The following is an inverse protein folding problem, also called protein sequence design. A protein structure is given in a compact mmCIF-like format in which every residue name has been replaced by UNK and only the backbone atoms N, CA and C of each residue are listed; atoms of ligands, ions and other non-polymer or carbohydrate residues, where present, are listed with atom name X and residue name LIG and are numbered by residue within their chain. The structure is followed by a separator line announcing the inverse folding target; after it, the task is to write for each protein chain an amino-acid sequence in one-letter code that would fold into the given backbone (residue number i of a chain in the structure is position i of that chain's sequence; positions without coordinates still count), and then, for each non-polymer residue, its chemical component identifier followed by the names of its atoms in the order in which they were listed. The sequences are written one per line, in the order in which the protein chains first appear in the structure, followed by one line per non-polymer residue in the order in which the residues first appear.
data_IF_676026058818
#
_entry.id   IF_676026058818
#
_cell.length_a   1.000
_cell.length_b   1.000
_cell.length_c   1.000
_cell.angle_alpha   90.00
_cell.angle_beta   90.00
_cell.angle_gamma   90.00
#
_symmetry.space_group_name_H-M   'P 1'
#
loop_
_entity.id
_entity.type
_entity.pdbx_description
1 polymer ?
#
# COMPACT_ATOMS: atom_id res chain seq x y z
N UNK A 1 53.26 -36.71 9.35
CA UNK A 1 54.07 -36.01 8.73
C UNK A 1 53.30 -34.95 7.90
N UNK A 2 53.31 -33.73 8.27
CA UNK A 2 52.77 -32.84 7.81
C UNK A 2 52.59 -32.22 6.17
N UNK A 3 51.30 -31.76 5.53
CA UNK A 3 51.66 -30.81 4.33
C UNK A 3 50.02 -30.39 4.45
N UNK A 4 50.46 -28.99 4.67
CA UNK A 4 49.42 -27.98 4.80
C UNK A 4 48.19 -27.89 3.71
N UNK A 5 47.32 -27.14 3.85
CA UNK A 5 46.21 -26.81 2.79
C UNK A 5 46.51 -25.39 2.42
N UNK A 6 46.36 -25.14 0.89
CA UNK A 6 46.69 -23.77 0.77
C UNK A 6 45.26 -22.93 0.89
N UNK A 7 45.35 -21.95 1.13
CA UNK A 7 44.61 -20.70 0.94
C UNK A 7 44.34 -20.23 -0.12
N UNK A 8 42.75 -19.95 -0.83
CA UNK A 8 41.89 -19.17 -0.53
C UNK A 8 41.05 -18.97 -1.10
N UNK A 9 40.01 -18.43 -0.19
CA UNK A 9 38.75 -17.32 -1.17
C UNK A 9 37.65 -18.57 -2.27
N UNK A 10 36.28 -17.75 -1.44
CA UNK A 10 35.27 -17.77 -2.30
C UNK A 10 34.09 -18.24 -1.17
N UNK A 11 33.35 -17.88 -0.67
CA UNK A 11 31.85 -18.08 -0.03
C UNK A 11 30.98 -19.08 -1.24
N UNK A 12 30.14 -19.73 -1.17
CA UNK A 12 28.90 -19.33 0.40
C UNK A 12 28.64 -21.24 0.54
N UNK A 13 27.77 -21.03 1.58
CA UNK A 13 27.58 -21.71 2.34
C UNK A 13 26.16 -22.84 1.82
N UNK A 14 26.03 -23.67 2.18
CA UNK A 14 25.12 -24.81 2.85
C UNK A 14 23.99 -25.51 1.34
N UNK A 15 24.03 -26.86 1.40
CA UNK A 15 23.24 -27.49 1.22
C UNK A 15 23.54 -29.37 0.80
N UNK A 16 24.45 -29.53 0.84
CA UNK A 16 25.40 -30.71 0.94
C UNK A 16 24.77 -32.28 1.56
N UNK A 17 24.00 -32.06 2.71
CA UNK A 17 23.40 -32.51 3.95
C UNK A 17 22.02 -33.71 3.66
N UNK A 18 21.35 -32.71 2.76
CA UNK A 18 20.03 -33.11 2.87
C UNK A 18 19.28 -33.76 1.04
N UNK A 19 20.54 -33.89 0.33
CA UNK A 19 20.54 -35.34 -0.83
C UNK A 19 21.07 -36.50 -0.57
N UNK A 20 20.45 -37.20 0.73
CA UNK A 20 21.07 -38.44 1.12
C UNK A 20 19.69 -39.12 1.24
N UNK A 21 19.09 -39.18 0.48
CA UNK A 21 17.59 -40.32 0.62
C UNK A 21 16.97 -40.48 -0.39
N UNK A 22 17.07 -40.31 -1.42
CA UNK A 22 16.75 -40.84 -2.93
C UNK A 22 17.75 -40.96 -4.11
N UNK A 23 17.24 -42.21 -4.42
CA UNK A 23 17.95 -42.59 -5.49
C UNK A 23 19.62 -42.95 -5.79
N UNK A 24 19.71 -44.86 -5.15
CA UNK A 24 20.39 -46.20 -5.27
C UNK A 24 20.23 -46.34 -6.40
N UNK A 25 19.28 -46.42 -7.61
CA UNK A 25 19.02 -47.09 -8.26
C UNK A 25 18.65 -46.28 -9.44
N UNK A 26 19.51 -46.87 -10.39
CA UNK A 26 20.21 -46.49 -11.95
C UNK A 26 21.91 -45.75 -11.99
N UNK A 27 22.93 -46.38 -12.30
CA UNK A 27 24.26 -46.14 -12.73
C UNK A 27 24.30 -44.78 -13.32
N UNK A 28 23.25 -43.55 -13.26
CA UNK A 28 23.05 -42.54 -14.00
C UNK A 28 24.28 -41.87 -12.93
N UNK A 29 24.66 -41.68 -11.70
CA UNK A 29 25.22 -41.06 -10.81
C UNK A 29 26.75 -40.96 -10.92
N UNK A 30 27.09 -42.12 -11.23
CA UNK A 30 28.58 -42.45 -11.69
C UNK A 30 28.84 -41.72 -13.00
N UNK A 31 27.51 -41.56 -13.93
CA UNK A 31 28.39 -41.74 -15.49
C UNK A 31 28.21 -39.89 -15.09
N UNK A 32 27.38 -39.77 -14.32
CA UNK A 32 27.11 -38.57 -14.25
C UNK A 32 28.58 -37.43 -13.86
N UNK A 33 29.11 -38.09 -12.43
CA UNK A 33 29.54 -36.89 -11.88
C UNK A 33 31.04 -37.24 -12.70
N UNK A 34 31.07 -38.48 -13.88
CA UNK A 34 32.75 -38.74 -14.83
C UNK A 34 32.29 -37.71 -16.03
N UNK A 35 31.40 -37.13 -16.31
CA UNK A 35 30.69 -36.17 -17.58
C UNK A 35 30.29 -35.03 -17.19
N UNK A 36 30.83 -34.88 -15.82
CA UNK A 36 30.42 -33.17 -15.78
C UNK A 36 30.59 -31.96 -16.50
N UNK A 37 31.89 -32.09 -16.99
CA UNK A 37 32.94 -31.21 -18.16
C UNK A 37 31.54 -30.87 -19.43
N UNK A 38 30.60 -32.40 -19.51
CA UNK A 38 29.68 -32.04 -20.37
C UNK A 38 28.49 -31.01 -19.86
N UNK A 39 28.26 -30.61 -18.73
CA UNK A 39 27.07 -29.88 -18.13
C UNK A 39 27.55 -28.53 -17.71
N UNK A 40 29.11 -28.60 -17.13
CA UNK A 40 29.62 -27.41 -17.01
C UNK A 40 29.76 -26.49 -18.54
N UNK A 41 29.35 -25.34 -18.74
CA UNK A 41 29.22 -24.22 -19.34
C UNK A 41 30.73 -23.97 -19.77
N UNK A 42 31.41 -24.26 -20.76
CA UNK A 42 33.09 -24.00 -21.73
C UNK A 42 32.99 -22.35 -20.69
N UNK A 43 34.20 -21.81 -20.65
CA UNK A 43 34.26 -20.08 -19.81
C UNK A 43 34.34 -19.98 -21.80
N UNK A 44 33.27 -19.65 -21.98
CA UNK A 44 33.20 -18.24 -23.37
C UNK A 44 33.51 -17.53 -22.64
N UNK A 45 34.60 -16.48 -22.96
CA UNK A 45 34.95 -15.20 -22.64
C UNK A 45 33.54 -14.46 -22.00
N UNK A 46 33.82 -13.98 -20.91
CA UNK A 46 32.76 -13.12 -20.37
C UNK A 46 32.86 -11.70 -20.85
N UNK A 47 32.22 -12.11 -22.17
CA UNK A 47 31.80 -10.33 -22.62
C UNK A 47 30.66 -9.87 -22.00
N UNK A 48 31.42 -8.69 -21.50
CA UNK A 48 30.57 -7.72 -20.47
C UNK A 48 29.33 -8.08 -21.64
N UNK A 49 28.22 -8.66 -21.61
CA UNK A 49 26.66 -8.12 -21.92
C UNK A 49 25.75 -7.18 -21.36
N UNK A 50 26.23 -6.33 -20.60
CA UNK A 50 25.39 -4.69 -20.21
C UNK A 50 24.54 -5.04 -21.61
N UNK A 51 23.17 -5.22 -21.09
CA UNK A 51 22.09 -5.36 -22.32
C UNK A 51 22.05 -4.10 -22.82
N UNK A 52 22.01 -4.11 -24.63
CA UNK A 52 21.63 -2.65 -24.88
C UNK A 52 20.60 -1.85 -24.55
N UNK A 53 19.79 -2.93 -24.23
CA UNK A 53 18.13 -2.32 -24.59
C UNK A 53 17.32 -3.35 -22.91
N UNK A 54 16.57 -2.76 -22.35
CA UNK A 54 15.59 -3.35 -21.41
C UNK A 54 14.64 -3.69 -21.71
N UNK A 55 13.61 -4.93 -21.07
CA UNK A 55 12.73 -4.63 -21.67
C UNK A 55 11.27 -3.94 -21.29
N UNK A 56 10.78 -2.91 -21.81
CA UNK A 56 10.28 -1.96 -20.95
C UNK A 56 8.64 -2.48 -20.00
N UNK A 57 8.62 -3.86 -19.92
CA UNK A 57 7.53 -4.69 -19.39
C UNK A 57 8.07 -5.28 -18.06
N UNK A 58 9.49 -5.75 -18.32
CA UNK A 58 9.99 -6.70 -17.06
C UNK A 58 11.15 -6.66 -16.71
N UNK A 59 12.56 -5.48 -17.36
CA UNK A 59 13.28 -4.92 -17.02
C UNK A 59 14.23 -5.77 -17.28
N UNK A 60 13.84 -7.06 -17.98
CA UNK A 60 15.53 -8.08 -18.38
C UNK A 60 16.03 -7.78 -20.02
N UNK A 61 16.94 -8.43 -20.17
CA UNK A 61 17.73 -8.40 -21.43
C UNK A 61 16.62 -8.10 -22.96
N UNK A 62 16.63 -7.20 -23.63
CA UNK A 62 15.44 -7.11 -24.78
C UNK A 62 16.19 -7.43 -26.01
N UNK A 63 15.41 -8.57 -27.30
CA UNK A 63 15.94 -8.00 -28.40
C UNK A 63 14.71 -8.24 -29.47
N UNK A 64 13.65 -7.60 -28.91
CA UNK A 64 12.54 -7.25 -30.00
C UNK A 64 12.31 -5.81 -30.11
N UNK A 65 12.16 -4.44 -30.66
CA UNK A 65 11.88 -3.53 -30.63
C UNK A 65 10.06 -3.40 -31.23
N UNK A 66 9.58 -2.31 -30.70
CA UNK A 66 8.35 -2.43 -31.16
C UNK A 66 8.32 -1.91 -33.23
N UNK A 67 7.37 -2.74 -33.90
CA UNK A 67 7.23 -2.39 -35.20
C UNK A 67 6.92 -1.06 -35.48
N UNK A 68 6.08 -0.49 -34.89
CA UNK A 68 5.56 0.67 -35.16
C UNK A 68 6.96 2.25 -35.03
N UNK A 69 6.81 1.87 -33.56
CA UNK A 69 7.54 3.10 -33.78
C UNK A 69 9.33 2.99 -33.28
N UNK A 70 9.75 1.82 -33.12
CA UNK A 70 11.19 1.50 -33.06
C UNK A 70 11.79 1.92 -32.37
N UNK A 71 11.55 2.68 -31.15
CA UNK A 71 11.84 3.58 -30.01
C UNK A 71 12.19 2.69 -28.75
N UNK A 72 10.81 1.58 -28.07
CA UNK A 72 10.48 0.88 -27.10
C UNK A 72 11.01 -1.09 -27.41
N UNK A 73 11.50 -1.36 -26.85
CA UNK A 73 12.30 -2.68 -26.53
C UNK A 73 11.52 -3.84 -25.51
N UNK A 74 11.33 -4.55 -26.07
CA UNK A 74 10.24 -5.86 -25.18
C UNK A 74 11.67 -7.24 -25.55
N UNK A 75 11.28 -8.00 -24.32
CA UNK A 75 12.21 -9.16 -24.60
C UNK A 75 10.99 -10.37 -25.40
N UNK A 76 10.40 -10.31 -25.27
CA UNK A 76 8.95 -10.94 -26.07
C UNK A 76 7.64 -10.40 -26.70
N UNK A 77 6.82 -10.92 -27.60
CA UNK A 77 5.76 -10.50 -27.79
C UNK A 77 4.17 -10.34 -26.66
N UNK A 78 4.90 -11.37 -26.05
CA UNK A 78 3.85 -11.15 -24.75
C UNK A 78 4.05 -9.72 -23.95
N UNK A 79 5.46 -10.05 -23.30
CA UNK A 79 6.04 -8.88 -22.65
C UNK A 79 5.40 -7.14 -23.96
N UNK A 80 5.47 -7.35 -24.91
CA UNK A 80 4.69 -6.12 -25.58
C UNK A 80 3.26 -5.83 -25.62
N UNK A 81 2.77 -7.40 -25.84
CA UNK A 81 1.40 -7.25 -25.83
C UNK A 81 0.86 -6.79 -23.67
N UNK A 82 1.39 -7.35 -22.96
CA UNK A 82 1.06 -6.54 -21.51
C UNK A 82 1.18 -5.43 -21.47
N UNK A 83 2.27 -4.78 -22.17
CA UNK A 83 2.45 -3.27 -21.84
C UNK A 83 1.84 -2.22 -22.71
N UNK A 84 1.01 -2.70 -23.84
CA UNK A 84 0.56 -2.03 -25.39
C UNK A 84 -0.65 -1.10 -24.64
N UNK A 85 -1.29 -1.34 -23.73
CA UNK A 85 -1.98 -0.43 -23.12
C UNK A 85 -1.69 0.79 -22.91
N UNK A 86 -0.13 1.21 -22.23
CA UNK A 86 0.38 2.11 -21.21
C UNK A 86 1.30 2.70 -22.75
N UNK A 87 2.24 1.78 -23.52
CA UNK A 87 2.75 2.26 -24.47
C UNK A 87 1.58 2.94 -25.67
N UNK A 88 0.66 2.43 -26.00
CA UNK A 88 0.04 2.87 -27.48
C UNK A 88 -0.41 4.17 -27.46
N UNK A 89 -0.43 5.02 -26.34
CA UNK A 89 -0.16 6.44 -26.25
C UNK A 89 0.76 6.95 -26.35
N UNK A 90 2.28 6.44 -25.97
CA UNK A 90 3.66 7.05 -26.66
C UNK A 90 3.94 6.39 -27.82
N UNK A 91 3.20 5.81 -28.84
CA UNK A 91 3.46 5.32 -29.81
C UNK A 91 2.54 6.00 -31.17
N UNK A 92 2.94 5.59 -31.97
CA UNK A 92 2.55 6.08 -34.04
C UNK A 92 1.94 4.84 -33.98
N UNK A 93 0.68 4.10 -34.24
CA UNK A 93 0.11 2.61 -34.04
C UNK A 93 -0.50 3.20 -35.43
N UNK A 94 -0.23 3.96 -36.49
CA UNK A 94 -0.97 4.80 -37.91
C UNK A 94 -2.54 4.46 -37.46
N UNK A 95 -3.08 4.70 -36.41
CA UNK A 95 -4.43 5.21 -36.39
C UNK A 95 -4.60 6.65 -35.71
N UNK A 96 -5.53 7.02 -35.30
CA UNK A 96 -5.41 8.32 -34.24
C UNK A 96 -5.95 7.75 -33.12
N UNK A 97 -5.08 7.71 -32.03
CA UNK A 97 -5.27 7.86 -30.69
C UNK A 97 -6.92 8.50 -29.84
N UNK A 98 -7.36 7.59 -29.76
CA UNK A 98 -8.76 8.09 -29.24
C UNK A 98 -8.66 8.97 -27.30
N UNK A 99 -10.01 8.99 -26.83
CA UNK A 99 -10.26 9.57 -25.80
C UNK A 99 -10.35 7.98 -24.79
N UNK A 100 -10.77 7.14 -25.43
CA UNK A 100 -10.73 5.23 -24.89
C UNK A 100 -9.47 5.17 -24.90
N UNK A 101 -8.61 5.30 -25.86
CA UNK A 101 -7.32 4.61 -25.75
C UNK A 101 -6.53 5.49 -24.41
N UNK A 102 -6.55 6.85 -24.52
CA UNK A 102 -5.92 7.58 -23.22
C UNK A 102 -6.49 6.98 -22.25
N UNK A 103 -7.80 6.66 -21.80
CA UNK A 103 -8.40 5.85 -20.42
C UNK A 103 -7.96 4.98 -20.47
N UNK A 104 -7.60 4.25 -21.43
CA UNK A 104 -7.14 2.76 -21.26
C UNK A 104 -5.75 2.52 -20.51
N UNK A 105 -5.22 3.76 -21.18
CA UNK A 105 -3.46 3.60 -20.85
C UNK A 105 -3.45 4.10 -19.16
N UNK A 106 -4.30 4.94 -19.02
CA UNK A 106 -4.53 5.62 -17.63
C UNK A 106 -4.92 3.84 -16.82
N UNK A 107 -6.39 3.63 -16.99
CA UNK A 107 -6.41 2.33 -16.03
C UNK A 107 -5.19 1.56 -16.34
N UNK A 108 -4.58 0.95 -17.15
CA UNK A 108 -3.54 0.14 -17.01
C UNK A 108 -2.69 0.40 -16.12
N UNK A 109 -2.03 2.09 -16.26
CA UNK A 109 -0.70 3.02 -15.02
C UNK A 109 -1.90 3.31 -13.90
N UNK A 110 -2.78 2.85 -13.55
CA UNK A 110 -3.42 3.41 -12.28
C UNK A 110 -3.81 4.77 -12.41
N UNK A 111 -3.63 5.31 -12.78
CA UNK A 111 -3.18 6.88 -12.55
C UNK A 111 -4.98 7.50 -13.39
N UNK A 112 -5.46 8.46 -12.18
CA UNK A 112 -6.56 9.39 -13.06
C UNK A 112 -5.96 9.58 -14.48
N UNK A 113 -6.77 10.24 -15.30
CA UNK A 113 -6.27 10.39 -16.82
C UNK A 113 -6.33 12.26 -16.73
N UNK A 114 -4.97 12.83 -17.03
CA UNK A 114 -5.07 14.12 -16.76
C UNK A 114 -5.60 15.35 -17.94
N UNK A 115 -5.68 14.38 -18.97
CA UNK A 115 -5.82 15.08 -20.31
C UNK A 115 -7.57 15.46 -20.46
N UNK A 116 -7.61 16.54 -20.91
CA UNK A 116 -8.96 17.74 -20.56
C UNK A 116 -9.78 16.66 -21.66
N UNK A 117 -10.14 15.96 -22.80
CA UNK A 117 -10.75 15.32 -23.36
C UNK A 117 -10.81 14.41 -22.73
N UNK A 118 -10.13 13.28 -22.63
CA UNK A 118 -10.12 12.10 -21.52
C UNK A 118 -11.26 12.39 -20.12
N UNK A 119 -11.09 13.15 -19.67
CA UNK A 119 -11.36 13.89 -18.53
C UNK A 119 -13.26 13.89 -19.09
N UNK A 120 -13.18 14.89 -19.37
CA UNK A 120 -14.61 15.06 -20.00
C UNK A 120 -15.71 14.17 -20.89
N UNK A 121 -14.83 13.65 -21.36
CA UNK A 121 -15.51 12.52 -22.41
C UNK A 121 -16.36 11.41 -21.51
N UNK A 122 -15.86 10.84 -20.40
CA UNK A 122 -15.59 9.21 -19.27
C UNK A 122 -16.09 9.79 -17.65
N UNK A 123 -16.48 11.01 -17.91
CA UNK A 123 -16.99 11.63 -16.35
C UNK A 123 -15.95 12.04 -14.92
N UNK A 124 -14.79 12.02 -15.65
CA UNK A 124 -13.85 12.29 -14.65
C UNK A 124 -14.01 14.18 -13.85
N UNK A 125 -14.17 14.40 -14.84
CA UNK A 125 -14.77 16.29 -14.67
C UNK A 125 -16.03 16.92 -13.98
N UNK A 126 -16.61 15.46 -13.42
CA UNK A 126 -18.14 15.53 -12.98
C UNK A 126 -17.81 15.00 -11.21
N UNK A 127 -16.66 14.60 -11.27
CA UNK A 127 -16.62 14.06 -9.57
C UNK A 127 -15.19 15.09 -9.45
N UNK A 128 -15.35 14.79 -7.61
CA UNK A 128 -14.14 14.81 -6.87
C UNK A 128 -13.11 14.50 -6.63
N UNK A 129 -11.87 14.43 -6.62
CA UNK A 129 -10.59 13.63 -6.65
C UNK A 129 -11.03 12.33 -6.28
N UNK A 130 -11.71 12.12 -4.83
CA UNK A 130 -11.72 10.65 -4.56
C UNK A 130 -12.60 9.94 -5.34
N UNK A 131 -13.56 10.42 -5.87
CA UNK A 131 -14.23 9.69 -6.78
C UNK A 131 -13.86 9.45 -8.55
N UNK A 132 -13.07 10.20 -8.69
CA UNK A 132 -12.12 10.06 -9.88
C UNK A 132 -11.49 8.81 -9.60
N UNK A 133 -10.83 8.51 -8.45
CA UNK A 133 -10.00 6.94 -7.80
C UNK A 133 -11.06 6.38 -8.80
N UNK A 134 -12.06 6.20 -8.25
CA UNK A 134 -13.42 5.28 -8.01
C UNK A 134 -13.54 5.12 -9.20
N UNK A 135 -13.63 6.10 -9.93
CA UNK A 135 -14.58 5.95 -11.38
C UNK A 135 -12.85 5.07 -12.15
N UNK A 136 -11.98 5.46 -12.41
CA UNK A 136 -10.73 4.78 -12.89
C UNK A 136 -10.66 3.42 -12.31
N UNK A 137 -11.44 2.53 -11.50
CA UNK A 137 -11.37 0.94 -10.80
C UNK A 137 -12.39 0.92 -11.52
N UNK A 138 -13.87 1.70 -11.61
CA UNK A 138 -14.75 0.61 -12.48
C UNK A 138 -14.41 0.99 -14.10
N UNK A 139 -13.75 1.67 -14.79
CA UNK A 139 -12.73 1.32 -15.94
C UNK A 139 -11.82 0.51 -16.11
N UNK A 140 -11.24 0.64 -15.18
CA UNK A 140 -10.46 -0.90 -14.76
C UNK A 140 -10.82 -2.26 -15.30
N UNK A 141 -12.27 -2.22 -14.43
CA UNK A 141 -13.08 -3.50 -14.10
C UNK A 141 -13.29 -3.81 -15.79
N UNK A 142 -14.35 -2.83 -16.48
CA UNK A 142 -14.92 -2.64 -17.44
C UNK A 142 -13.88 -3.29 -19.08
N UNK A 143 -12.74 -3.01 -18.74
CA UNK A 143 -11.02 -3.11 -19.64
C UNK A 143 -10.73 -5.09 -19.12
N UNK A 144 -11.16 -5.34 -18.12
CA UNK A 144 -10.51 -6.32 -17.72
C UNK A 144 -11.42 -7.31 -18.42
N UNK A 145 -13.36 -7.00 -17.92
CA UNK A 145 -14.20 -8.00 -18.57
C UNK A 145 -14.15 -8.08 -20.14
N UNK A 146 -12.80 -7.36 -20.94
CA UNK A 146 -12.40 -7.69 -22.38
C UNK A 146 -13.19 -6.38 -23.40
N UNK A 147 -13.71 -5.03 -22.72
CA UNK A 147 -14.58 -4.25 -23.65
C UNK A 147 -12.99 -3.15 -24.39
N UNK A 148 -13.20 -3.44 -25.79
CA UNK A 148 -12.27 -2.37 -26.00
C UNK A 148 -12.30 -1.18 -26.27
N UNK A 149 -11.63 -0.09 -26.04
CA UNK A 149 -11.41 0.87 -26.33
C UNK A 149 -12.45 1.57 -27.08
N UNK A 150 -12.82 1.17 -28.55
CA UNK A 150 -13.15 1.39 -29.71
C UNK A 150 -14.91 1.45 -29.56
N UNK A 151 -14.98 -0.02 -28.92
CA UNK A 151 -16.29 -0.31 -27.74
C UNK A 151 -16.54 0.85 -26.95
N UNK A 152 -15.82 0.76 -26.40
CA UNK A 152 -16.26 2.22 -24.88
C UNK A 152 -16.68 3.13 -25.86
N UNK A 153 -16.00 4.06 -26.67
CA UNK A 153 -15.86 5.06 -27.79
C UNK A 153 -17.48 5.18 -28.43
N UNK A 154 -17.79 4.06 -28.32
CA UNK A 154 -18.92 3.98 -29.39
C UNK A 154 -20.27 4.17 -28.08
N UNK A 155 -20.05 3.52 -26.86
CA UNK A 155 -20.93 3.97 -26.06
C UNK A 155 -21.21 5.28 -25.69
N UNK A 156 -19.85 5.30 -25.88
CA UNK A 156 -20.00 7.49 -25.29
C UNK A 156 -20.29 8.23 -26.92
N UNK A 157 -20.58 7.78 -27.34
CA UNK A 157 -20.92 8.23 -29.00
C UNK A 157 -22.20 8.52 -28.89
N UNK A 158 -22.95 6.91 -28.24
CA UNK A 158 -24.14 7.06 -28.75
C UNK A 158 -24.93 6.81 -27.19
N UNK A 159 -24.48 7.94 -26.36
CA UNK A 159 -25.32 7.99 -25.35
C UNK A 159 -25.88 6.67 -24.77
N UNK A 160 -24.81 5.60 -24.51
CA UNK A 160 -25.53 4.85 -23.77
C UNK A 160 -24.37 4.14 -22.81
N UNK A 161 -23.25 5.20 -22.75
CA UNK A 161 -22.33 4.49 -21.56
C UNK A 161 -22.57 4.61 -20.23
N UNK A 162 -23.33 5.06 -19.83
CA UNK A 162 -24.30 4.58 -18.19
C UNK A 162 -24.76 3.18 -18.48
N UNK A 163 -25.62 3.02 -19.46
CA UNK A 163 -26.29 1.67 -19.71
C UNK A 163 -25.58 0.27 -19.74
N UNK A 164 -24.30 0.47 -20.87
CA UNK A 164 -23.72 -0.70 -21.18
C UNK A 164 -23.10 -0.89 -19.60
N UNK A 165 -22.21 0.06 -19.43
CA UNK A 165 -21.19 0.09 -18.04
C UNK A 165 -22.15 -0.66 -17.06
N UNK A 166 -23.28 -0.01 -16.64
CA UNK A 166 -24.29 -0.80 -15.70
C UNK A 166 -25.06 -2.63 -15.85
N UNK A 167 -25.06 -2.46 -17.05
CA UNK A 167 -24.82 -4.02 -17.87
C UNK A 167 -24.13 -4.81 -17.60
N UNK A 168 -22.90 -4.50 -17.64
CA UNK A 168 -21.64 -5.26 -17.78
C UNK A 168 -21.51 -5.62 -16.44
N UNK A 169 -21.66 -4.58 -15.33
CA UNK A 169 -21.34 -4.75 -14.06
C UNK A 169 -22.03 -5.32 -13.10
N UNK A 170 -23.94 -5.36 -13.67
CA UNK A 170 -24.47 -5.82 -12.97
C UNK A 170 -24.09 -7.32 -12.17
N UNK A 171 -23.88 -8.10 -13.50
CA UNK A 171 -24.01 -9.56 -13.19
C UNK A 171 -22.55 -10.24 -12.52
N UNK A 172 -21.61 -9.82 -11.77
CA UNK A 172 -20.10 -9.85 -11.40
C UNK A 172 -20.55 -9.91 -10.01
N UNK A 173 -20.32 -11.26 -9.35
CA UNK A 173 -20.27 -11.25 -7.96
C UNK A 173 -19.87 -10.57 -6.77
N UNK A 174 -18.60 -10.18 -7.51
CA UNK A 174 -17.53 -8.72 -7.09
C UNK A 174 -18.65 -7.83 -6.94
N UNK A 175 -19.26 -6.97 -7.62
CA UNK A 175 -20.42 -5.89 -8.00
C UNK A 175 -21.13 -5.77 -6.84
N UNK A 176 -21.44 -7.11 -5.98
CA UNK A 176 -22.43 -6.98 -4.76
C UNK A 176 -21.86 -6.86 -3.40
N UNK A 177 -21.00 -6.68 -3.46
CA UNK A 177 -19.82 -6.83 -2.30
C UNK A 177 -19.23 -5.31 -2.10
N UNK A 178 -18.45 -4.61 -2.86
CA UNK A 178 -17.64 -3.75 -3.07
C UNK A 178 -17.77 -2.19 -2.71
N UNK A 179 -17.27 -1.16 -2.60
CA UNK A 179 -17.65 -0.12 -2.14
C UNK A 179 -17.93 0.51 -3.06
N UNK A 180 -16.86 0.31 -4.45
CA UNK A 180 -17.27 1.12 -5.44
C UNK A 180 -18.67 0.85 -5.84
N UNK A 181 -19.46 -0.01 -5.63
CA UNK A 181 -21.03 -0.48 -6.21
C UNK A 181 -21.71 1.12 -5.38
N UNK A 182 -21.64 1.32 -4.27
CA UNK A 182 -22.65 1.78 -3.28
C UNK A 182 -22.23 3.60 -3.87
N UNK A 183 -20.81 4.20 -4.08
CA UNK A 183 -20.37 4.57 -5.28
C UNK A 183 -20.99 5.19 -5.98
N UNK A 184 -20.87 4.43 -7.25
CA UNK A 184 -21.38 4.16 -8.71
C UNK A 184 -23.17 3.96 -8.23
N UNK A 185 -23.95 3.74 -7.58
CA UNK A 185 -24.79 3.81 -7.79
C UNK A 185 -25.62 5.84 -7.21
N UNK A 186 -24.43 5.75 -6.69
CA UNK A 186 -24.67 7.72 -5.95
C UNK A 186 -24.10 8.48 -7.01
N UNK A 187 -23.44 8.19 -7.95
CA UNK A 187 -22.80 8.99 -8.81
C UNK A 187 -23.23 8.22 -10.31
N UNK A 188 -24.34 7.69 -10.30
CA UNK A 188 -24.21 7.46 -12.31
C UNK A 188 -24.42 8.92 -13.54
N UNK A 189 -24.77 9.93 -12.65
CA UNK A 189 -24.35 11.07 -13.27
C UNK A 189 -23.29 11.54 -13.48
N UNK A 190 -21.95 10.70 -12.98
CA UNK A 190 -20.56 10.27 -13.77
C UNK A 190 -20.68 10.43 -15.03
N UNK A 191 -21.77 9.18 -15.45
CA UNK A 191 -21.46 8.72 -16.74
C UNK A 191 -22.35 9.16 -17.87
N UNK A 192 -23.59 9.77 -17.34
CA UNK A 192 -24.72 10.14 -17.86
C UNK A 192 -24.91 12.19 -17.93
N UNK A 193 -24.31 12.48 -18.63
CA UNK A 193 -24.42 14.13 -18.48
C UNK A 193 -25.73 15.49 -18.73
N UNK A 194 -26.14 14.36 -19.23
CA UNK A 194 -27.80 14.75 -18.86
C UNK A 194 -28.43 14.70 -17.43
N UNK A 195 -27.81 13.81 -16.55
CA UNK A 195 -28.21 14.22 -14.91
C UNK A 195 -27.41 15.36 -14.75
N UNK A 196 -28.22 15.92 -13.08
CA UNK A 196 -27.31 16.87 -12.42
C UNK A 196 -26.21 16.16 -11.69
N UNK A 197 -25.64 17.12 -11.31
CA UNK A 197 -24.47 16.97 -10.55
C UNK A 197 -25.38 17.10 -9.17
N UNK A 198 -25.59 16.39 -8.41
CA UNK A 198 -26.23 16.68 -6.72
C UNK A 198 -25.54 17.67 -6.29
N UNK A 199 -26.54 18.76 -5.61
CA UNK A 199 -26.13 19.52 -5.19
C UNK A 199 -25.01 19.10 -3.50
N UNK A 200 -24.01 19.88 -3.78
CA UNK A 200 -22.91 19.17 -2.19
C UNK A 200 -23.16 17.90 -1.39
N UNK A 201 -23.06 17.03 -1.24
CA UNK A 201 -23.91 15.96 -0.49
C UNK A 201 -23.00 16.40 0.67
N UNK A 202 -23.53 16.53 1.82
CA UNK A 202 -23.11 16.38 3.10
C UNK A 202 -22.06 15.94 3.17
N UNK A 203 -21.12 16.60 3.84
CA UNK A 203 -19.20 16.64 3.84
C UNK A 203 -19.20 15.62 4.58
N UNK A 204 -17.72 14.86 4.54
CA UNK A 204 -17.48 13.58 4.71
C UNK A 204 -17.71 14.17 6.48
N UNK A 205 -17.46 15.25 6.83
CA UNK A 205 -17.54 15.97 8.41
C UNK A 205 -18.86 16.02 8.54
N UNK A 206 -19.74 16.38 8.04
CA UNK A 206 -21.76 16.27 8.02
C UNK A 206 -21.83 14.94 8.82
N UNK A 207 -21.23 14.13 7.80
CA UNK A 207 -21.64 12.93 8.44
C UNK A 207 -20.92 11.85 9.14
N UNK A 208 -20.06 12.36 9.89
CA UNK A 208 -19.46 12.16 11.16
C UNK A 208 -19.83 12.61 12.09
N UNK A 209 -20.18 14.18 12.00
CA UNK A 209 -21.13 14.50 12.80
C UNK A 209 -22.66 13.89 12.96
N UNK A 210 -23.46 13.40 11.87
CA UNK A 210 -24.61 12.82 12.25
C UNK A 210 -24.33 11.63 12.99
N UNK A 211 -23.32 10.97 12.77
CA UNK A 211 -22.78 9.39 13.10
C UNK A 211 -22.32 9.68 14.61
N UNK A 212 -21.86 10.88 14.93
CA UNK A 212 -21.44 10.92 16.76
C UNK A 212 -23.10 11.18 16.96
N UNK A 213 -23.86 12.11 16.53
CA UNK A 213 -25.14 12.23 17.20
C UNK A 213 -26.35 10.76 17.43
N UNK A 214 -26.03 10.21 15.96
CA UNK A 214 -26.99 8.54 16.42
C UNK A 214 -26.29 7.58 17.40
N UNK A 215 -24.75 7.83 17.25
CA UNK A 215 -23.99 7.43 18.30
C UNK A 215 -24.49 7.70 19.82
N UNK A 216 -23.94 8.75 20.07
CA UNK A 216 -24.31 9.43 20.96
C UNK A 216 -25.84 9.03 21.88
N UNK A 217 -26.98 8.79 21.04
CA UNK A 217 -28.62 8.94 21.50
C UNK A 217 -28.71 7.17 21.44
N UNK A 218 -27.11 6.38 21.89
CA UNK A 218 -27.42 4.85 21.95
C UNK A 218 -26.33 4.86 23.10
N UNK A 219 -25.41 5.42 23.33
CA UNK A 219 -24.16 5.15 24.08
C UNK A 219 -24.40 6.40 25.48
N UNK A 220 -24.49 7.52 25.19
CA UNK A 220 -24.52 9.32 26.18
C UNK A 220 -25.65 8.43 26.94
N UNK A 221 -25.64 9.60 27.92
CA UNK A 221 -26.55 9.55 29.49
C UNK A 221 -28.13 10.04 28.84
N UNK A 222 -28.52 10.43 27.83
CA UNK A 222 -29.48 11.32 27.68
C UNK A 222 -29.79 11.95 26.00
N UNK A 223 -30.73 12.03 25.60
CA UNK A 223 -31.21 11.87 24.04
C UNK A 223 -30.85 13.59 23.85
N UNK A 224 -29.80 13.80 22.81
CA UNK A 224 -29.22 14.98 22.51
C UNK A 224 -28.98 14.65 20.77
N UNK A 225 -29.64 16.06 20.22
CA UNK A 225 -29.49 16.42 18.59
C UNK A 225 -28.00 17.16 18.51
N UNK A 226 -27.51 18.20 19.36
CA UNK A 226 -26.86 19.07 19.46
C UNK A 226 -25.39 18.92 20.35
N UNK A 227 -24.25 18.56 19.08
CA UNK A 227 -23.16 18.60 19.34
C UNK A 227 -22.18 19.04 20.57
N UNK A 228 -22.59 20.00 20.77
CA UNK A 228 -22.03 20.94 22.10
C UNK A 228 -22.58 20.13 23.22
N UNK A 229 -23.56 20.29 23.40
CA UNK A 229 -24.28 19.52 24.88
C UNK A 229 -24.06 17.94 24.94
N UNK A 230 -23.66 17.11 23.81
CA UNK A 230 -22.93 15.84 23.49
C UNK A 230 -21.53 16.27 23.95
N UNK A 231 -20.58 17.44 23.97
CA UNK A 231 -19.02 17.44 23.61
C UNK A 231 -18.87 17.55 25.45
N UNK A 232 -20.06 18.72 25.72
CA UNK A 232 -20.00 19.04 27.44
C UNK A 232 -20.00 18.08 28.20
N UNK A 233 -20.95 17.03 28.05
CA UNK A 233 -21.41 15.90 28.84
C UNK A 233 -20.22 15.18 28.75
N UNK A 234 -19.54 15.16 27.68
CA UNK A 234 -18.34 14.11 27.99
C UNK A 234 -17.18 14.25 28.60
N UNK A 235 -17.37 15.50 29.33
CA UNK A 235 -15.91 16.01 29.89
C UNK A 235 -16.15 14.94 31.00
N UNK A 236 -17.00 14.45 31.46
CA UNK A 236 -17.31 13.69 32.82
C UNK A 236 -16.66 11.87 32.51
N UNK A 237 -16.01 11.90 30.91
CA UNK A 237 -15.95 10.44 30.86
C UNK A 237 -14.20 10.39 30.40
N UNK A 238 -13.73 9.12 30.74
CA UNK A 238 -12.45 8.85 30.47
C UNK A 238 -12.30 9.45 28.94
N UNK A 239 -10.67 9.54 29.07
CA UNK A 239 -10.19 9.86 27.59
C UNK A 239 -10.36 8.43 26.69
N UNK A 240 -10.35 7.25 27.39
CA UNK A 240 -10.40 6.45 26.69
C UNK A 240 -11.65 6.28 26.30
N UNK A 241 -12.37 6.43 26.76
CA UNK A 241 -13.51 6.18 26.81
C UNK A 241 -14.52 7.23 25.33
N UNK A 242 -13.80 8.29 25.36
CA UNK A 242 -13.89 9.69 24.74
C UNK A 242 -13.38 9.62 23.17
N UNK A 243 -12.24 8.78 23.03
CA UNK A 243 -11.48 7.90 21.59
C UNK A 243 -12.45 7.14 21.60
N UNK A 244 -12.87 6.10 22.20
CA UNK A 244 -13.59 5.46 21.26
C UNK A 244 -14.79 5.39 20.85
N UNK A 245 -15.41 6.52 21.57
CA UNK A 245 -16.38 7.09 20.60
C UNK A 245 -16.17 7.59 19.45
N UNK A 246 -14.89 8.74 19.29
CA UNK A 246 -14.73 9.03 18.00
C UNK A 246 -14.50 7.99 17.04
N UNK A 247 -13.63 6.90 17.47
CA UNK A 247 -13.85 5.77 16.64
C UNK A 247 -14.32 5.32 15.88
N UNK A 248 -15.68 4.93 16.90
CA UNK A 248 -16.91 4.18 16.52
C UNK A 248 -17.71 4.85 15.43
N UNK A 249 -17.65 6.24 15.78
CA UNK A 249 -18.46 7.81 14.54
C UNK A 249 -17.76 7.38 13.41
N UNK A 250 -16.36 7.51 13.67
CA UNK A 250 -16.05 7.50 12.12
C UNK A 250 -16.06 5.99 11.20
N UNK A 251 -15.68 4.88 11.86
CA UNK A 251 -15.49 3.36 11.45
C UNK A 251 -16.41 2.61 10.33
N UNK A 252 -18.46 3.45 10.41
CA UNK A 252 -18.91 3.50 9.66
C UNK A 252 -19.13 4.00 8.31
N UNK A 253 -17.81 4.75 8.43
CA UNK A 253 -17.93 5.86 7.12
C UNK A 253 -16.71 5.79 6.32
N UNK A 254 -15.23 6.00 7.31
CA UNK A 254 -14.36 5.89 7.04
C UNK A 254 -13.14 5.35 7.86
N UNK A 255 -12.05 4.85 7.98
CA UNK A 255 -10.78 4.28 8.98
C UNK A 255 -10.22 5.82 8.87
N UNK A 256 -9.75 5.84 10.06
CA UNK A 256 -8.29 6.55 10.51
C UNK A 256 -7.40 7.13 9.49
N UNK A 257 -6.91 8.52 8.99
CA UNK A 257 -5.70 8.75 8.04
C UNK A 257 -4.52 8.77 9.20
N UNK A 258 -3.10 8.52 8.82
CA UNK A 258 -1.82 8.87 9.74
C UNK A 258 -1.94 10.16 10.62
N UNK A 259 -2.70 11.38 10.02
CA UNK A 259 -2.47 12.36 10.91
C UNK A 259 -3.59 12.75 11.87
N UNK A 260 -4.11 11.43 12.45
CA UNK A 260 -4.87 11.06 13.46
C UNK A 260 -4.31 10.21 14.56
N UNK A 261 -4.49 10.63 15.84
CA UNK A 261 -4.07 9.33 17.15
C UNK A 261 -4.10 8.05 16.72
N UNK A 262 -5.94 8.23 16.06
CA UNK A 262 -6.60 7.03 16.58
C UNK A 262 -5.91 5.63 15.28
N UNK A 263 -4.80 6.26 14.11
CA UNK A 263 -4.34 5.39 13.41
C UNK A 263 -3.23 4.39 14.23
N UNK A 264 -2.61 5.10 15.11
CA UNK A 264 -1.69 4.32 15.80
C UNK A 264 -2.50 3.60 17.00
N UNK A 265 -3.65 4.24 17.53
CA UNK A 265 -3.80 3.66 18.75
C UNK A 265 -5.01 2.60 18.63
N UNK A 266 -5.39 2.27 17.38
CA UNK A 266 -6.60 1.11 16.70
C UNK A 266 -5.61 0.65 15.37
N UNK A 267 -4.45 0.39 15.63
CA UNK A 267 -3.72 -0.69 15.02
C UNK A 267 -3.65 -0.44 13.27
N UNK A 268 -4.19 0.71 13.04
CA UNK A 268 -4.19 0.72 11.53
C UNK A 268 -3.19 0.80 10.96
N UNK A 269 -1.66 1.22 11.88
CA UNK A 269 -0.16 1.33 11.29
C UNK A 269 0.20 0.29 11.06
N UNK A 270 -0.28 -0.80 11.67
CA UNK A 270 0.48 -2.34 11.05
C UNK A 270 -0.23 -2.16 9.90
N UNK A 271 -1.44 -2.45 9.20
CA UNK A 271 -0.92 -2.17 7.90
C UNK A 271 -0.69 -1.81 6.44
N UNK A 272 0.11 -2.83 5.81
CA UNK A 272 0.55 -2.30 4.79
C UNK A 272 0.28 -1.31 3.55
N UNK A 273 -0.95 -1.25 3.44
CA UNK A 273 -1.63 -0.48 2.71
C UNK A 273 -3.43 0.04 3.16
N UNK A 274 -3.76 0.63 1.85
CA UNK A 274 -5.54 0.95 2.24
C UNK A 274 -6.10 -0.05 2.11
N UNK A 275 -6.07 -1.25 2.00
CA UNK A 275 -6.66 -2.82 1.59
C UNK A 275 -6.54 -3.03 2.64
N UNK A 276 -5.43 -3.11 3.59
CA UNK A 276 -5.38 -3.97 4.86
C UNK A 276 -5.89 -3.13 5.73
N UNK A 277 -6.20 -1.18 5.63
CA UNK A 277 -6.69 -0.58 6.44
C UNK A 277 -8.13 -1.10 6.66
N UNK A 278 -8.78 -0.97 5.20
CA UNK A 278 -10.60 -1.19 5.12
C UNK A 278 -10.60 -2.36 5.26
N UNK A 279 -9.63 -3.58 5.35
CA UNK A 279 -9.92 -4.82 5.81
C UNK A 279 -10.27 -4.63 7.71
N UNK A 280 -9.23 -4.35 8.25
CA UNK A 280 -9.11 -3.90 9.61
C UNK A 280 -10.50 -2.92 9.91
N UNK A 281 -10.67 -2.39 9.29
CA UNK A 281 -12.06 -1.31 9.22
C UNK A 281 -13.45 -2.12 9.64
N UNK A 282 -13.18 -2.77 8.63
CA UNK A 282 -14.19 -4.03 8.85
C UNK A 282 -14.17 -4.65 9.71
N UNK A 283 -13.42 -5.39 10.28
CA UNK A 283 -12.93 -6.26 11.74
C UNK A 283 -14.00 -5.58 12.80
N UNK A 284 -12.78 -3.94 12.78
CA UNK A 284 -13.81 -3.52 13.82
C UNK A 284 -15.17 -3.00 13.90
N UNK A 285 -15.92 -3.44 12.49
CA UNK A 285 -17.39 -3.26 12.43
C UNK A 285 -17.95 -4.41 12.80
N UNK A 286 -17.46 -5.22 12.41
CA UNK A 286 -17.64 -7.08 12.87
C UNK A 286 -17.83 -7.05 14.41
N UNK A 287 -16.76 -6.40 15.32
CA UNK A 287 -16.59 -6.63 16.58
C UNK A 287 -17.48 -5.63 17.54
N UNK A 288 -17.86 -4.62 16.66
CA UNK A 288 -18.92 -3.50 17.27
C UNK A 288 -20.26 -4.07 17.93
N UNK A 289 -20.85 -5.03 16.63
CA UNK A 289 -21.50 -5.56 16.69
C UNK A 289 -21.76 -6.88 17.43
N UNK A 290 -20.88 -7.28 17.67
CA UNK A 290 -20.06 -8.58 19.11
C UNK A 290 -20.09 -8.18 20.29
N UNK A 291 -20.17 -7.03 20.29
CA UNK A 291 -19.78 -6.11 22.06
C UNK A 291 -20.40 -5.39 22.42
N UNK A 292 -20.64 -5.26 23.58
CA UNK A 292 -21.32 -3.93 24.07
C UNK A 292 -20.30 -2.97 23.94
N UNK A 293 -20.37 -1.39 23.58
CA UNK A 293 -19.73 -0.17 24.02
C UNK A 293 -18.99 -0.66 25.51
N UNK A 294 -19.52 -0.82 26.61
CA UNK A 294 -18.79 -0.70 27.57
C UNK A 294 -17.23 -2.10 27.37
N UNK A 295 -17.71 -3.34 26.89
CA UNK A 295 -16.95 -4.05 26.90
C UNK A 295 -15.36 -3.49 25.58
N UNK A 296 -16.27 -2.74 24.47
CA UNK A 296 -15.10 -2.42 24.03
C UNK A 296 -14.02 -1.40 24.27
N UNK A 297 -14.89 -0.29 25.52
CA UNK A 297 -13.76 0.87 26.17
C UNK A 297 -13.04 -0.05 26.99
N UNK A 298 -13.43 -0.93 27.82
CA UNK A 298 -12.61 -1.79 28.92
C UNK A 298 -11.67 -2.51 27.69
N UNK A 299 -11.82 -3.12 26.74
CA UNK A 299 -10.84 -3.71 25.52
C UNK A 299 -9.65 -2.94 25.48
N UNK A 300 -10.14 -1.72 25.05
CA UNK A 300 -9.23 -0.40 24.55
C UNK A 300 -8.42 0.08 26.17
N UNK A 301 -9.43 0.54 26.73
CA UNK A 301 -8.56 0.99 28.22
C UNK A 301 -7.65 0.08 28.77
N UNK A 302 -7.73 -1.37 28.34
CA UNK A 302 -6.58 -2.55 29.16
C UNK A 302 -5.86 -3.15 28.19
N UNK A 303 -5.87 -2.25 26.85
CA UNK A 303 -4.88 -2.64 25.82
C UNK A 303 -5.15 -4.46 25.36
N UNK A 304 -6.29 -4.80 25.71
CA UNK A 304 -6.82 -5.78 25.53
C UNK A 304 -8.35 -6.53 24.33
N UNK A 305 -7.44 -5.63 23.40
CA UNK A 305 -8.45 -5.70 22.41
C UNK A 305 -7.96 -7.25 21.38
N UNK A 306 -6.98 -8.03 21.96
CA UNK A 306 -6.83 -8.89 21.36
C UNK A 306 -7.56 -10.35 21.90
N UNK A 307 -7.89 -9.83 23.02
CA UNK A 307 -8.37 -11.28 23.55
C UNK A 307 -9.85 -10.94 23.51
N UNK A 308 -10.80 -9.73 23.39
CA UNK A 308 -11.70 -9.29 22.65
C UNK A 308 -11.67 -9.93 21.31
N UNK A 309 -11.16 -9.69 20.23
CA UNK A 309 -11.10 -10.19 18.86
C UNK A 309 -11.80 -11.70 19.02
N UNK A 310 -10.20 -12.44 19.64
CA UNK A 310 -10.81 -13.83 20.02
C UNK A 310 -12.00 -14.42 20.59
N UNK A 311 -12.34 -13.82 21.55
CA UNK A 311 -13.26 -14.19 21.99
C UNK A 311 -15.04 -13.90 21.33
N UNK A 312 -15.03 -13.10 20.75
CA UNK A 312 -16.05 -12.68 19.76
C UNK A 312 -16.10 -13.19 18.09
N UNK A 313 -14.80 -14.25 17.99
CA UNK A 313 -14.67 -14.85 16.90
C UNK A 313 -13.92 -14.48 15.70
N UNK A 314 -13.36 -13.59 15.75
CA UNK A 314 -12.85 -12.54 14.70
C UNK A 314 -11.04 -13.39 15.29
N UNK A 315 -10.27 -13.98 15.46
CA UNK A 315 -9.19 -14.35 15.86
C UNK A 315 -8.71 -14.70 13.77
N UNK A 316 -9.33 -15.31 13.40
CA UNK A 316 -8.66 -15.44 12.10
C UNK A 316 -8.32 -14.24 11.08
N UNK A 317 -9.38 -12.92 11.10
CA UNK A 317 -9.19 -11.75 11.01
C UNK A 317 -7.75 -10.77 11.54
N UNK A 318 -7.67 -11.28 13.18
CA UNK A 318 -6.62 -10.72 13.89
C UNK A 318 -5.38 -11.22 13.17
N UNK A 319 -5.34 -12.82 13.17
CA UNK A 319 -3.77 -13.28 12.79
C UNK A 319 -3.55 -12.56 11.12
N UNK A 320 -4.45 -12.69 10.30
CA UNK A 320 -4.04 -12.04 8.92
C UNK A 320 -3.58 -10.94 8.97
N UNK A 321 -3.21 -9.67 10.26
CA UNK A 321 -3.02 -8.35 9.88
C UNK A 321 -1.39 -8.72 10.98
N UNK A 322 -0.31 -9.48 10.08
CA UNK A 322 0.77 -9.84 10.94
C UNK A 322 1.37 -9.19 12.52
N UNK A 323 0.99 -7.95 12.25
CA UNK A 323 2.04 -6.97 13.22
C UNK A 323 0.45 -6.30 14.04
N UNK A 324 -0.99 -6.27 14.00
CA UNK A 324 -1.39 -5.86 15.01
C UNK A 324 -1.43 -6.28 15.94
N UNK A 325 -1.19 -7.41 16.57
CA UNK A 325 -1.30 -7.89 17.95
C UNK A 325 0.27 -6.87 18.89
N UNK A 326 1.10 -6.35 18.28
CA UNK A 326 2.14 -5.57 18.45
C UNK A 326 1.63 -4.59 18.81
N UNK A 327 0.89 -3.47 18.05
CA UNK A 327 0.17 -2.82 18.28
C UNK A 327 -0.67 -2.59 19.43
N UNK A 328 -1.48 -3.36 18.71
CA UNK A 328 -2.52 -3.61 20.26
C UNK A 328 -2.21 -4.04 21.81
N UNK A 329 -1.36 -4.65 21.72
CA UNK A 329 -0.85 -5.17 23.37
C UNK A 329 -0.51 -3.95 24.23
N UNK A 330 0.20 -2.90 23.23
CA UNK A 330 0.48 -1.95 23.82
C UNK A 330 -0.67 -0.86 23.58
N UNK A 331 -1.22 -0.80 23.13
CA UNK A 331 -2.59 0.66 22.76
C UNK A 331 -3.61 0.71 23.81
N UNK A 332 -3.65 1.62 24.34
CA UNK A 332 -3.58 3.42 23.76
C UNK A 332 -2.06 3.73 24.36
N UNK A 333 -1.38 2.91 25.03
CA UNK A 333 -0.11 4.24 25.99
C UNK A 333 1.17 3.83 25.76
N UNK A 334 1.68 2.65 25.06
CA UNK A 334 3.09 2.61 24.79
C UNK A 334 3.27 1.83 23.45
N UNK A 335 3.68 2.12 22.72
CA UNK A 335 3.99 1.77 21.22
C UNK A 335 5.51 2.02 20.69
N UNK A 336 6.01 0.98 20.46
CA UNK A 336 7.33 0.83 19.68
C UNK A 336 7.13 2.16 18.28
N UNK A 337 8.36 2.75 18.87
CA UNK A 337 8.78 4.04 18.33
C UNK A 337 8.57 3.63 16.43
N UNK A 338 8.64 2.80 15.84
CA UNK A 338 8.80 2.36 14.65
C UNK A 338 7.09 2.89 14.46
N UNK A 339 6.48 2.65 15.14
CA UNK A 339 4.90 2.86 14.74
C UNK A 339 4.77 4.54 14.27
N UNK A 340 5.18 5.39 15.63
CA UNK A 340 5.40 6.46 15.46
C UNK A 340 6.11 6.99 14.47
N UNK A 341 7.44 6.55 13.73
CA UNK A 341 8.08 6.92 12.43
C UNK A 341 7.07 6.90 11.48
N UNK A 342 6.46 5.55 11.17
CA UNK A 342 5.33 5.42 10.22
C UNK A 342 4.40 6.15 9.71
N UNK A 343 3.92 6.60 10.89
CA UNK A 343 2.66 7.27 11.52
C UNK A 343 3.75 9.05 10.84
N UNK A 344 4.62 9.70 11.48
CA UNK A 344 4.93 10.65 10.71
C UNK A 344 5.42 10.45 9.08
N UNK A 345 5.73 9.64 8.84
CA UNK A 345 6.27 9.81 7.28
C UNK A 345 5.11 9.36 6.17
N UNK A 346 4.05 8.95 7.09
CA UNK A 346 2.86 8.51 5.81
C UNK A 346 1.99 9.97 6.13
N UNK A 347 1.83 10.44 7.54
CA UNK A 347 0.99 11.75 7.75
C UNK A 347 1.92 12.65 6.70
N UNK A 348 0.86 13.22 5.67
CA UNK A 348 1.55 14.88 4.84
C UNK A 348 1.32 16.03 5.56
N UNK A 349 0.82 16.09 6.72
CA UNK A 349 0.82 17.80 7.19
C UNK A 349 1.96 17.44 8.58
N UNK A 350 2.62 15.95 8.73
CA UNK A 350 3.88 16.21 9.77
C UNK A 350 4.77 16.87 9.68
N UNK A 351 5.21 18.01 10.38
CA UNK A 351 6.32 19.05 10.20
C UNK A 351 7.63 18.93 11.17
N UNK A 352 8.57 19.35 11.18
CA UNK A 352 9.53 18.96 11.58
C UNK A 352 9.53 20.21 12.74
N UNK A 353 8.62 21.02 13.42
CA UNK A 353 8.52 21.57 14.56
C UNK A 353 7.74 21.06 15.42
N UNK A 354 6.69 19.82 15.18
CA UNK A 354 5.87 19.17 15.63
C UNK A 354 6.62 17.76 16.01
N UNK A 355 7.61 17.42 15.49
CA UNK A 355 8.24 15.65 15.66
C UNK A 355 8.56 15.53 17.07
N UNK A 356 7.90 13.92 17.18
CA UNK A 356 7.71 13.20 18.49
C UNK A 356 9.25 13.12 18.95
N UNK A 357 9.72 12.89 19.81
CA UNK A 357 10.85 13.14 20.59
C UNK A 357 11.79 11.40 20.26
N UNK A 358 11.09 10.81 20.47
CA UNK A 358 11.42 9.65 20.42
C UNK A 358 11.86 9.40 18.69
N UNK A 359 11.14 9.67 17.64
CA UNK A 359 11.20 9.73 15.99
C UNK A 359 12.55 10.57 15.76
N UNK A 360 12.51 11.57 16.85
CA UNK A 360 14.05 12.49 16.83
C UNK A 360 15.01 11.61 17.03
N UNK A 361 15.37 10.96 18.13
CA UNK A 361 16.07 10.38 18.75
C UNK A 361 16.63 9.16 18.08
N UNK A 362 15.44 8.16 17.79
CA UNK A 362 15.37 6.55 17.33
C UNK A 362 16.60 6.54 16.01
N UNK A 363 15.35 7.35 15.22
CA UNK A 363 16.14 7.77 13.88
C UNK A 363 16.20 8.44 12.90
N UNK A 364 17.36 9.56 13.80
CA UNK A 364 18.00 10.21 13.34
C UNK A 364 17.25 11.74 13.05
N UNK A 365 16.25 12.22 12.87
CA UNK A 365 15.91 13.17 12.50
C UNK A 365 16.36 14.09 13.09
N UNK A 366 16.66 14.07 14.43
CA UNK A 366 17.27 14.92 15.67
C UNK A 366 18.84 15.47 15.09
N UNK A 367 19.04 14.59 14.06
CA UNK A 367 20.38 15.00 13.51
C UNK A 367 20.62 15.57 12.35
N UNK A 368 19.08 16.19 11.60
CA UNK A 368 19.29 17.16 10.28
C UNK A 368 19.70 18.37 10.66
N UNK A 369 20.38 18.78 10.16
CA UNK A 369 20.92 20.13 9.75
C UNK A 369 20.19 21.29 9.05
N UNK A 370 19.75 21.00 7.82
CA UNK A 370 18.53 21.96 7.47
C UNK A 370 17.18 21.36 7.24
N UNK A 371 16.68 21.80 6.75
CA UNK A 371 15.10 21.24 5.94
C UNK A 371 14.83 20.21 4.92
N UNK A 372 15.98 20.19 3.99
CA UNK A 372 16.73 19.21 2.78
C UNK A 372 17.15 17.60 3.47
N UNK A 373 17.64 17.88 5.01
CA UNK A 373 18.22 16.96 5.42
C UNK A 373 16.96 15.86 5.56
N UNK A 374 16.01 16.99 6.74
CA UNK A 374 14.89 16.25 6.73
C UNK A 374 13.93 15.54 6.08
N UNK A 375 13.53 16.35 4.70
CA UNK A 375 13.03 15.36 3.17
C UNK A 375 13.51 14.18 3.06
N UNK A 376 14.72 14.58 2.83
CA UNK A 376 15.46 13.31 2.50
C UNK A 376 15.04 12.24 3.41
N UNK A 377 15.67 12.31 4.83
CA UNK A 377 15.28 11.47 5.78
C UNK A 377 13.87 11.07 5.89
N UNK A 378 12.64 11.76 5.66
CA UNK A 378 11.17 11.57 5.45
C UNK A 378 11.13 10.59 4.25
N UNK A 379 11.80 11.17 3.21
CA UNK A 379 11.27 10.50 2.05
C UNK A 379 12.04 8.61 2.29
N UNK A 380 13.51 8.65 2.71
CA UNK A 380 14.26 7.61 2.93
C UNK A 380 13.12 6.33 3.84
N UNK A 381 12.66 6.69 4.81
CA UNK A 381 11.67 6.42 5.63
C UNK A 381 10.24 5.79 4.92
N UNK A 382 10.09 6.82 3.91
CA UNK A 382 8.64 6.56 3.18
C UNK A 382 8.74 5.35 2.01
N UNK A 383 10.03 5.35 1.68
CA UNK A 383 10.23 4.51 0.90
C UNK A 383 10.30 2.96 1.74
N UNK A 384 11.06 3.21 2.87
CA UNK A 384 11.00 1.86 3.12
C UNK A 384 9.90 1.60 3.58
N UNK A 385 8.57 1.63 4.21
CA UNK A 385 7.76 1.44 4.59
C UNK A 385 6.76 0.97 3.10
N UNK A 386 6.55 1.87 2.48
CA UNK A 386 6.42 1.57 0.71
C UNK A 386 6.49 -0.23 -0.14
N UNK A 387 8.12 -0.23 1.07
CA UNK A 387 8.67 -1.76 0.05
C UNK A 387 7.07 -2.70 0.70
N UNK A 388 6.78 -3.37 -0.17
CA UNK A 388 6.17 -4.93 -0.10
C UNK A 388 6.61 -6.08 0.59
N UNK A 389 6.31 -6.40 1.39
CA UNK A 389 6.54 -7.27 2.66
C UNK A 389 7.35 -6.92 3.52
N UNK A 390 8.04 -5.09 3.47
CA UNK A 390 8.36 -4.87 4.85
C UNK A 390 8.14 -5.23 5.98
N UNK A 391 9.46 -5.53 7.22
CA UNK A 391 8.64 -6.00 8.64
C UNK A 391 9.03 -4.11 9.58
N UNK A 392 8.02 -3.77 9.98
CA UNK A 392 8.73 -2.58 10.98
C UNK A 392 9.01 -2.98 11.98
N UNK A 393 8.88 -3.97 12.25
CA UNK A 393 9.54 -4.58 13.68
C UNK A 393 10.91 -4.79 13.67
N UNK A 394 11.47 -5.76 12.53
CA UNK A 394 12.99 -5.10 11.72
C UNK A 394 13.50 -4.12 11.86
N UNK A 395 12.73 -2.97 11.21
CA UNK A 395 13.49 -1.59 11.41
C UNK A 395 13.84 -1.24 12.83
N UNK A 396 12.77 -1.31 13.76
CA UNK A 396 12.73 -1.03 15.10
C UNK A 396 13.96 -2.07 15.45
N UNK A 397 14.01 -3.51 15.95
CA UNK A 397 14.82 -4.36 16.49
C UNK A 397 16.58 -3.65 15.35
N UNK A 398 16.53 -3.46 14.53
CA UNK A 398 18.16 -2.70 14.43
C UNK A 398 18.40 -1.54 14.52
N UNK A 399 17.03 -0.42 15.01
CA UNK A 399 17.10 1.01 15.48
C UNK A 399 17.85 0.28 17.14
N UNK A 400 17.20 0.03 17.84
CA UNK A 400 17.58 -0.12 19.22
C UNK A 400 18.79 -1.34 19.70
N UNK A 401 19.46 -2.09 18.21
CA UNK A 401 20.29 -2.83 18.57
C UNK A 401 21.78 -1.76 17.80
N UNK A 402 21.57 -0.41 17.64
CA UNK A 402 22.25 -0.13 17.31
C UNK A 402 22.99 -0.01 15.39
N UNK A 403 21.81 -0.54 15.06
CA UNK A 403 22.43 -1.41 13.42
C UNK A 403 21.35 -0.30 12.68
N UNK A 404 20.87 0.55 13.05
CA UNK A 404 20.25 1.26 11.96
C UNK A 404 20.77 1.94 10.71
N UNK A 405 21.76 2.48 10.46
CA UNK A 405 22.49 2.37 9.25
C UNK A 405 22.70 1.25 8.42
N UNK A 406 23.30 0.48 8.93
CA UNK A 406 23.46 -1.21 8.06
C UNK A 406 22.22 -1.74 7.74
N UNK A 407 21.19 -1.56 8.86
CA UNK A 407 20.02 -2.63 7.86
C UNK A 407 19.12 -1.26 6.73
N UNK A 408 19.29 0.05 6.81
CA UNK A 408 18.88 1.04 5.51
C UNK A 408 19.98 0.88 4.49
N UNK A 409 21.38 0.70 4.82
CA UNK A 409 21.75 0.13 3.88
C UNK A 409 21.61 -0.91 2.57
N UNK A 410 21.09 -1.96 3.75
CA UNK A 410 21.01 -3.55 3.20
C UNK A 410 19.74 -3.05 2.70
N UNK A 411 19.21 -2.32 3.01
CA UNK A 411 17.58 -2.07 2.29
C UNK A 411 17.81 -1.13 0.62
N UNK A 412 18.69 -0.17 0.85
CA UNK A 412 19.07 0.78 -0.09
C UNK A 412 20.44 0.87 -0.54
N UNK A 413 21.08 -0.14 -1.28
CA UNK A 413 22.68 -0.32 -2.01
C UNK A 413 23.12 0.62 -2.55
N UNK A 414 21.82 1.30 -3.04
CA UNK A 414 22.04 2.70 -4.21
C UNK A 414 22.46 3.84 -3.14
N UNK A 415 22.64 4.19 -1.85
CA UNK A 415 22.76 4.85 -0.88
C UNK A 415 24.40 4.92 -1.35
N UNK A 416 25.23 3.24 -1.55
CA UNK A 416 27.14 3.58 -1.34
C UNK A 416 27.50 4.22 -2.78
N UNK A 417 26.27 4.34 -3.31
CA UNK A 417 26.90 5.16 -5.19
C UNK A 417 27.12 6.39 -5.06
N UNK A 418 27.29 7.55 -4.13
CA UNK A 418 27.52 8.36 -3.73
C UNK A 418 28.30 8.82 -2.31
N UNK A 419 29.75 9.02 -2.32
CA UNK A 419 30.08 9.04 -1.22
C UNK A 419 29.69 10.58 -0.17
N UNK A 420 29.67 11.55 -0.63
CA UNK A 420 28.34 12.65 0.28
C UNK A 420 27.47 12.10 0.27
N UNK A 421 26.63 10.91 -0.06
CA UNK A 421 25.12 10.39 0.62
C UNK A 421 25.85 9.61 1.64
N UNK A 422 26.72 8.62 1.55
CA UNK A 422 26.88 7.29 2.53
C UNK A 422 27.60 8.42 3.49
N UNK A 423 28.26 9.65 3.58
CA UNK A 423 28.90 10.12 4.62
C UNK A 423 27.36 11.32 5.80
N UNK A 424 26.78 11.63 4.72
CA UNK A 424 24.99 12.28 5.62
C UNK A 424 24.31 11.24 6.26
N UNK A 425 24.22 10.33 5.19
CA UNK A 425 23.00 9.10 5.99
C UNK A 425 23.92 8.17 6.83
N UNK A 426 24.99 8.08 7.32
CA UNK A 426 26.05 8.05 8.40
C UNK A 426 26.01 8.45 9.61
N UNK A 427 26.12 9.82 9.25
CA UNK A 427 26.00 11.13 10.37
C UNK A 427 24.06 11.10 10.60
N UNK A 428 23.52 10.70 9.77
CA UNK A 428 21.97 11.24 10.23
C UNK A 428 21.34 9.96 10.88
N UNK A 429 21.32 8.78 10.51
CA UNK A 429 21.08 7.37 11.50
C UNK A 429 22.03 7.21 12.60
N UNK A 430 22.66 7.88 13.07
CA UNK A 430 23.52 7.78 14.57
C UNK A 430 22.19 7.91 15.46
N UNK A 431 22.13 7.13 16.41
CA UNK A 431 21.32 7.40 17.46
C UNK A 431 21.93 6.23 18.88
N UNK A 432 21.09 6.81 20.42
CA UNK A 432 22.01 6.40 21.27
C UNK A 432 22.46 4.94 21.12
N UNK A 433 21.46 4.14 20.63
CA UNK A 433 21.76 2.63 21.11
C UNK A 433 22.94 1.71 20.42
N UNK A 434 22.88 0.63 21.05
CA UNK A 434 22.25 -0.07 22.48
C UNK A 434 22.44 0.70 23.74
N UNK A 435 21.91 1.07 24.56
CA UNK A 435 21.81 1.89 25.99
C UNK A 435 22.54 0.77 26.65
N UNK A 436 24.24 0.92 27.32
CA UNK A 436 24.18 0.33 28.37
C UNK A 436 24.05 -0.32 29.30
#
# INVERSE_FOLDING_TARGET
MSIQAPSTNGGYPVLWWKISRLCTRGGYFPWFLQNLDIFEPRPSALISLVPRHLCASCGVSAGVRCAACKNVWYCSKRCQRREWPGHLVDCNPGRPITSADRLRAAAHRKKVPQDQETSSDYGFNRVDEVGGKILLEIYRIVFEEGVRPRDLHQWKVSNRLLKEVESLLRPLEMWKTLEVMRWFENHRYALDSSMSIPEEQDSMEDRIEAAKVKLWNTVGTFPSQNLDEIYYAMKDWSKERVDVFYFRAMMGLCHPAPNLKYWVNFGFCACQDETEERFLNLTYQMLADRCSYDAFCTAYSNSTFTELLDATGLHGRRIALPYLEDVLSGSPRIFKSVWRLKQHVQDTNSVRSNIPMSIAVDYGFGNCASEDEYQDLKRLYTSIFERPGVNPLKLHEACISGELYEYVLGSFPELKNKKNRVKKFRRLLRNPYPLD
#
